data_IF_527427644160
#
_entry.id   IF_527427644160
#
_cell.length_a   1.000
_cell.length_b   1.000
_cell.length_c   1.000
_cell.angle_alpha   90.00
_cell.angle_beta   90.00
_cell.angle_gamma   90.00
#
_symmetry.space_group_name_H-M   'P 1'
#
loop_
_entity.id
_entity.type
_entity.pdbx_description
1 polymer ?
#
# COMPACT_ATOMS: atom_id res chain seq x y z
N UNK A 1 -20.02 -2.60 -30.36
CA UNK A 1 -18.44 -3.24 -30.92
C UNK A 1 -18.05 -1.77 -31.80
N UNK A 2 -17.43 -0.72 -31.44
CA UNK A 2 -17.05 0.42 -31.55
C UNK A 2 -15.54 0.40 -32.17
N UNK A 3 -15.61 0.69 -33.82
CA UNK A 3 -14.44 0.45 -34.54
C UNK A 3 -13.44 1.97 -34.36
N UNK A 4 -12.69 1.44 -33.85
CA UNK A 4 -11.75 2.19 -33.48
C UNK A 4 -10.98 3.00 -34.63
N UNK A 5 -10.77 3.95 -35.50
CA UNK A 5 -10.59 4.36 -36.45
C UNK A 5 -8.99 4.24 -36.65
N UNK A 6 -8.34 3.78 -37.64
CA UNK A 6 -7.49 3.20 -37.74
C UNK A 6 -6.21 4.83 -37.75
N UNK A 7 -5.87 5.02 -36.92
CA UNK A 7 -5.19 6.67 -36.40
C UNK A 7 -3.79 6.47 -37.26
N UNK A 8 -3.57 7.60 -37.67
CA UNK A 8 -2.40 7.68 -38.33
C UNK A 8 -0.97 7.53 -37.68
N UNK A 9 0.23 7.55 -38.16
CA UNK A 9 1.14 6.71 -37.55
C UNK A 9 1.82 7.69 -36.72
N UNK A 10 1.24 9.22 -36.84
CA UNK A 10 1.77 10.56 -35.92
C UNK A 10 0.82 9.91 -34.61
N UNK A 11 -0.61 9.81 -34.39
CA UNK A 11 -1.21 9.69 -33.92
C UNK A 11 -0.99 8.49 -32.67
N UNK A 12 -0.78 7.17 -33.29
CA UNK A 12 -0.35 5.69 -33.21
C UNK A 12 1.27 6.06 -32.38
N UNK A 13 2.35 7.02 -32.74
CA UNK A 13 3.52 7.35 -31.95
C UNK A 13 3.20 8.16 -30.57
N UNK A 14 2.04 9.39 -31.20
CA UNK A 14 2.09 10.15 -29.78
C UNK A 14 1.35 9.15 -28.37
N UNK A 15 0.15 8.56 -28.97
CA UNK A 15 -0.80 7.41 -28.03
C UNK A 15 0.17 6.24 -27.50
N UNK A 16 1.51 5.94 -28.17
CA UNK A 16 2.37 5.18 -27.69
C UNK A 16 3.70 5.75 -27.24
N UNK A 17 3.57 7.52 -26.76
CA UNK A 17 4.65 8.12 -26.19
C UNK A 17 4.35 8.06 -24.81
N UNK A 18 2.56 8.84 -24.66
CA UNK A 18 1.69 8.91 -23.56
C UNK A 18 1.82 7.77 -22.35
N UNK A 19 1.19 6.51 -22.97
CA UNK A 19 1.16 5.14 -22.43
C UNK A 19 2.69 4.90 -21.88
N UNK A 20 3.74 4.96 -22.44
CA UNK A 20 5.16 4.92 -21.77
C UNK A 20 5.40 6.07 -21.02
N UNK A 21 4.97 7.15 -20.92
CA UNK A 21 4.78 8.40 -20.00
C UNK A 21 4.11 7.63 -18.70
N UNK A 22 2.87 7.66 -19.14
CA UNK A 22 2.20 7.17 -18.16
C UNK A 22 2.76 5.74 -16.97
N UNK A 23 3.31 4.54 -17.87
CA UNK A 23 3.80 3.50 -17.35
C UNK A 23 5.00 4.05 -16.36
N UNK A 24 6.28 5.05 -16.97
CA UNK A 24 6.98 5.27 -16.05
C UNK A 24 6.82 6.12 -14.91
N UNK A 25 5.58 6.87 -14.91
CA UNK A 25 5.43 7.79 -13.37
C UNK A 25 4.54 6.72 -12.64
N UNK A 26 3.49 5.87 -13.19
CA UNK A 26 2.95 4.65 -12.17
C UNK A 26 4.32 3.64 -11.76
N UNK A 27 5.08 3.33 -12.17
CA UNK A 27 6.38 2.43 -11.86
C UNK A 27 6.88 3.32 -11.23
N UNK A 28 7.10 5.00 -10.81
CA UNK A 28 7.72 5.88 -9.72
C UNK A 28 7.02 5.52 -8.81
N UNK A 29 5.87 5.95 -8.91
CA UNK A 29 4.94 6.37 -7.68
C UNK A 29 4.97 4.79 -6.95
N UNK A 30 4.62 3.77 -7.48
CA UNK A 30 4.60 2.13 -6.87
C UNK A 30 6.05 1.94 -6.47
N UNK A 31 7.20 2.56 -6.74
CA UNK A 31 8.33 1.93 -6.11
C UNK A 31 8.78 3.28 -4.52
N UNK A 32 8.20 4.37 -4.62
CA UNK A 32 7.87 5.39 -3.84
C UNK A 32 7.22 4.62 -2.71
N UNK A 33 6.15 4.20 -3.39
CA UNK A 33 5.08 3.53 -2.09
C UNK A 33 5.45 2.02 -1.90
N UNK A 34 6.35 1.34 -2.25
CA UNK A 34 7.29 0.25 -1.68
C UNK A 34 8.28 0.37 -0.63
N UNK A 35 9.10 1.71 -0.70
CA UNK A 35 9.92 1.97 0.18
C UNK A 35 9.46 3.23 1.01
N UNK A 36 7.92 3.01 1.48
CA UNK A 36 7.43 3.67 2.29
C UNK A 36 6.61 2.29 3.49
N UNK A 37 6.17 1.25 2.73
CA UNK A 37 5.73 0.19 2.91
C UNK A 37 7.10 -0.68 3.81
N UNK A 38 7.53 -0.40 2.96
CA UNK A 38 9.18 -1.20 3.84
C UNK A 38 9.85 -0.56 4.63
N UNK A 39 9.53 1.04 5.08
CA UNK A 39 10.25 1.74 5.76
C UNK A 39 8.67 1.32 7.21
N UNK A 40 7.69 1.43 7.01
CA UNK A 40 6.59 1.11 8.31
C UNK A 40 7.06 -0.72 8.48
N UNK A 41 7.52 -1.83 7.26
CA UNK A 41 7.35 -3.34 8.04
C UNK A 41 8.59 -2.90 9.09
N UNK A 42 9.82 -2.10 8.77
CA UNK A 42 11.02 -1.82 9.92
C UNK A 42 10.32 -1.12 11.05
N UNK A 43 9.49 -0.61 10.90
CA UNK A 43 8.91 -0.03 12.23
C UNK A 43 7.51 -0.92 13.33
N UNK A 44 7.62 -1.98 12.57
CA UNK A 44 6.49 -2.61 12.86
C UNK A 44 6.97 -4.15 12.43
N UNK A 45 8.21 -4.57 13.55
CA UNK A 45 8.44 -6.15 12.81
C UNK A 45 7.70 -7.14 13.25
N UNK A 46 7.29 -6.89 14.44
CA UNK A 46 6.29 -8.12 15.19
C UNK A 46 5.05 -8.43 14.11
N UNK A 47 4.42 -8.18 13.62
CA UNK A 47 3.36 -7.32 12.29
C UNK A 47 3.21 -7.72 10.73
N UNK A 48 4.72 -7.53 10.67
CA UNK A 48 5.06 -7.71 9.09
C UNK A 48 5.32 -8.97 8.77
N UNK A 49 5.07 -9.45 7.30
CA UNK A 49 5.30 -10.57 7.05
C UNK A 49 4.95 -10.70 5.57
N UNK A 50 5.97 -11.18 5.30
CA UNK A 50 5.41 -11.73 3.45
C UNK A 50 4.69 -13.10 3.51
N UNK A 51 4.64 -12.84 2.52
CA UNK A 51 3.20 -13.97 2.27
C UNK A 51 3.08 -14.11 0.65
N UNK A 52 2.66 -15.75 0.29
CA UNK A 52 2.53 -15.46 -1.22
C UNK A 52 1.35 -15.50 -1.44
N UNK A 53 0.65 -14.84 -2.93
CA UNK A 53 -0.51 -14.83 -3.11
C UNK A 53 -1.08 -16.45 -3.99
N UNK A 54 -2.12 -16.64 -2.84
CA UNK A 54 -2.56 -18.04 -3.29
C UNK A 54 -3.03 -18.40 -4.68
N UNK A 55 -3.80 -17.29 -5.27
CA UNK A 55 -4.25 -16.92 -6.83
C UNK A 55 -3.31 -16.65 -8.05
N UNK A 56 -1.77 -16.35 -7.47
CA UNK A 56 -0.69 -15.95 -8.63
C UNK A 56 0.60 -16.20 -8.49
N UNK A 57 0.70 -17.15 -9.49
CA UNK A 57 2.50 -17.87 -9.38
C UNK A 57 3.30 -17.21 -8.67
N UNK A 58 3.66 -16.76 -7.73
CA UNK A 58 4.93 -16.07 -7.71
C UNK A 58 5.02 -13.93 -7.32
N UNK A 59 4.05 -13.84 -7.29
CA UNK A 59 3.22 -12.73 -6.49
C UNK A 59 3.18 -12.28 -5.04
N UNK A 60 4.22 -11.85 -4.42
CA UNK A 60 4.60 -11.96 -2.98
C UNK A 60 3.77 -10.22 -2.34
N UNK A 61 3.21 -10.86 -1.19
CA UNK A 61 2.65 -9.49 -0.75
C UNK A 61 3.26 -9.44 0.97
N UNK A 62 3.00 -8.32 1.07
CA UNK A 62 3.11 -8.01 2.54
C UNK A 62 2.41 -7.42 2.95
N UNK A 63 1.74 -7.86 4.67
CA UNK A 63 1.15 -8.08 5.18
C UNK A 63 1.79 -7.71 6.30
N UNK A 64 1.10 -6.30 7.11
CA UNK A 64 0.65 -5.71 8.05
C UNK A 64 -0.40 -5.63 8.83
N UNK A 65 -0.31 -5.59 10.52
CA UNK A 65 -1.59 -5.22 11.51
C UNK A 65 -1.58 -3.93 11.51
N UNK A 66 -2.64 -3.23 11.13
CA UNK A 66 -2.27 -1.70 11.21
C UNK A 66 -3.78 -1.25 12.25
N UNK A 67 -3.87 -0.46 13.51
CA UNK A 67 -5.18 -0.50 14.56
C UNK A 67 -6.06 -2.13 14.57
N UNK A 68 -4.98 -3.11 14.66
CA UNK A 68 -5.64 -4.21 14.81
C UNK A 68 -6.08 -5.00 13.66
N UNK A 69 -5.99 -4.40 12.72
CA UNK A 69 -6.57 -5.13 11.13
C UNK A 69 -5.54 -5.45 10.24
N UNK A 70 -5.55 -6.42 9.72
CA UNK A 70 -4.66 -7.50 9.07
C UNK A 70 -4.82 -6.16 7.01
N UNK A 71 -3.76 -6.00 7.02
CA UNK A 71 -3.70 -5.53 5.30
C UNK A 71 -2.47 -6.25 4.49
N UNK A 72 -2.84 -5.74 3.17
CA UNK A 72 -2.17 -6.85 2.30
C UNK A 72 -2.16 -5.90 1.12
N UNK A 73 -0.96 -5.85 0.84
CA UNK A 73 -0.58 -4.96 -0.23
C UNK A 73 0.46 -6.40 -1.42
N UNK A 74 0.08 -5.98 -2.78
CA UNK A 74 1.00 -7.08 -3.39
C UNK A 74 2.04 -6.03 -3.56
N UNK A 75 3.30 -6.84 -3.63
CA UNK A 75 4.93 -6.45 -3.95
C UNK A 75 5.18 -6.45 -5.82
N UNK A 76 5.69 -6.02 -6.02
CA UNK A 76 6.56 -6.25 -7.39
C UNK A 76 7.51 -6.76 -7.20
N UNK A 77 8.21 -7.64 -8.08
CA UNK A 77 9.35 -8.73 -7.44
C UNK A 77 10.90 -7.86 -7.74
N UNK A 78 10.71 -6.62 -8.39
CA UNK A 78 12.02 -5.51 -8.28
C UNK A 78 12.36 -5.50 -6.84
N UNK A 79 11.44 -4.82 -6.23
CA UNK A 79 11.09 -4.24 -4.40
C UNK A 79 11.34 -5.05 -3.86
N UNK A 80 11.32 -6.18 -3.95
CA UNK A 80 11.00 -7.63 -3.23
C UNK A 80 12.65 -7.45 -2.10
N UNK A 81 13.79 -6.74 -2.99
CA UNK A 81 14.86 -6.46 -1.62
C UNK A 81 14.97 -5.59 -0.59
N UNK A 82 13.85 -4.96 -1.07
CA UNK A 82 14.13 -3.45 -0.05
C UNK A 82 13.40 -4.51 1.55
N UNK A 83 12.42 -5.29 1.27
CA UNK A 83 11.79 -6.62 2.83
C UNK A 83 12.85 -7.20 3.16
N UNK A 84 14.04 -7.51 3.07
CA UNK A 84 15.38 -8.31 3.47
C UNK A 84 15.00 -8.93 4.66
N UNK A 85 14.48 -7.71 5.39
CA UNK A 85 14.01 -7.65 7.11
C UNK A 85 13.12 -8.46 7.32
N UNK A 86 12.04 -8.62 6.25
CA UNK A 86 10.75 -8.67 6.98
C UNK A 86 10.44 -10.72 6.87
N UNK A 87 10.14 -10.99 7.61
CA UNK A 87 10.30 -12.04 7.77
C UNK A 87 9.17 -12.78 6.87
N UNK A 88 9.40 -14.27 6.37
CA UNK A 88 8.58 -15.13 5.21
C UNK A 88 7.60 -15.56 6.55
N UNK A 89 6.22 -15.94 5.62
CA UNK A 89 5.22 -16.91 6.36
C UNK A 89 5.41 -18.43 6.34
N UNK A 90 5.43 -18.48 7.54
CA UNK A 90 6.14 -20.04 7.86
C UNK A 90 4.69 -20.86 7.81
N UNK A 91 4.68 -22.17 7.82
CA UNK A 91 4.31 -23.30 7.56
C UNK A 91 2.63 -23.23 7.99
N UNK A 92 2.07 -22.38 8.93
CA UNK A 92 1.22 -22.13 10.21
C UNK A 92 0.76 -20.77 9.61
N UNK A 93 1.17 -19.89 8.90
CA UNK A 93 0.62 -18.85 8.78
C UNK A 93 -0.93 -18.57 7.96
N UNK A 94 -1.80 -18.16 8.22
CA UNK A 94 -3.08 -18.45 7.16
C UNK A 94 -2.55 -18.21 5.88
N UNK A 95 -2.99 -18.22 5.10
CA UNK A 95 -3.02 -17.17 3.41
C UNK A 95 -3.27 -16.43 4.29
N UNK A 96 -3.00 -15.07 3.03
CA UNK A 96 -3.40 -13.67 2.79
C UNK A 96 -4.66 -14.27 1.98
N UNK A 97 -5.79 -14.38 2.96
CA UNK A 97 -7.08 -14.84 2.49
C UNK A 97 -7.16 -13.54 1.20
N UNK A 98 -7.94 -14.10 -0.10
CA UNK A 98 -8.15 -12.95 -0.74
C UNK A 98 -9.62 -12.33 -0.29
N UNK A 99 -9.81 -11.96 1.48
CA UNK A 99 -11.47 -11.44 1.72
C UNK A 99 -10.32 -10.15 1.93
N UNK A 100 -10.81 -9.29 0.97
CA UNK A 100 -10.27 -7.79 0.58
C UNK A 100 -10.08 -7.34 -0.07
N UNK A 101 -10.86 -8.29 -1.58
CA UNK A 101 -10.19 -7.90 -2.83
C UNK A 101 -11.26 -6.62 -3.28
N UNK A 102 -11.22 -5.49 -2.26
CA UNK A 102 -11.66 -4.53 -2.92
C UNK A 102 -10.57 -3.36 -2.13
N UNK A 103 -9.65 -2.81 -2.47
CA UNK A 103 -8.37 -1.69 -1.85
C UNK A 103 -9.45 -0.68 -1.63
N UNK A 104 -10.63 -0.31 -1.96
CA UNK A 104 -11.93 0.40 -1.44
C UNK A 104 -11.92 0.18 -0.31
N UNK A 105 -12.06 -1.38 0.26
CA UNK A 105 -12.39 -1.70 1.62
C UNK A 105 -11.20 -1.37 3.05
N UNK A 106 -10.21 -1.20 2.58
CA UNK A 106 -9.00 -1.33 3.32
C UNK A 106 -8.62 -0.14 3.17
N UNK A 107 -8.60 0.92 2.30
CA UNK A 107 -8.52 2.34 1.98
C UNK A 107 -9.11 3.43 2.46
N UNK A 108 -10.83 2.88 2.85
CA UNK A 108 -11.69 3.54 3.95
C UNK A 108 -11.41 3.12 5.03
N UNK A 109 -10.93 1.98 5.93
CA UNK A 109 -10.73 1.54 6.81
C UNK A 109 -9.65 2.18 7.20
N UNK A 110 -8.46 2.32 6.33
CA UNK A 110 -7.32 3.12 6.23
C UNK A 110 -7.69 4.62 6.93
N UNK A 111 -8.57 5.37 6.28
CA UNK A 111 -9.39 6.61 6.23
C UNK A 111 -9.83 7.08 7.21
N UNK A 112 -10.73 6.06 8.23
CA UNK A 112 -11.63 5.84 9.20
C UNK A 112 -10.67 5.77 10.46
N UNK A 113 -9.82 4.75 10.23
CA UNK A 113 -8.34 4.46 11.63
C UNK A 113 -7.79 5.76 12.07
N UNK A 114 -7.33 6.81 10.94
CA UNK A 114 -6.58 7.82 10.70
C UNK A 114 -7.24 9.02 11.56
N UNK A 115 -8.52 9.06 11.16
CA UNK A 115 -9.74 10.35 11.68
C UNK A 115 -9.59 9.86 12.73
N UNK A 116 -9.97 8.39 13.77
CA UNK A 116 -10.41 8.49 14.60
C UNK A 116 -8.85 8.68 15.43
N UNK A 117 -8.03 8.68 15.17
CA UNK A 117 -6.66 8.89 16.01
C UNK A 117 -6.64 10.50 15.73
N UNK A 118 -6.65 10.95 14.87
CA UNK A 118 -6.81 12.80 14.72
C UNK A 118 -8.02 13.31 15.98
N UNK A 119 -9.10 12.38 15.79
CA UNK A 119 -10.11 12.86 16.92
C UNK A 119 -8.93 12.74 18.39
N UNK A 120 -8.85 11.23 18.64
CA UNK A 120 -8.21 11.50 20.19
C UNK A 120 -7.10 12.06 20.60
N UNK A 121 -6.49 12.46 19.71
CA UNK A 121 -5.28 13.39 19.92
C UNK A 121 -5.85 14.82 20.15
N UNK A 122 -7.03 15.09 19.52
CA UNK A 122 -7.46 16.37 19.53
C UNK A 122 -8.15 16.35 20.84
N UNK A 123 -8.93 15.72 21.61
CA UNK A 123 -9.72 15.39 22.64
C UNK A 123 -8.59 14.77 23.81
N UNK A 124 -7.49 14.31 23.45
CA UNK A 124 -6.27 14.57 24.67
C UNK A 124 -5.97 15.77 24.65
N UNK A 125 -5.31 16.29 23.45
CA UNK A 125 -4.64 17.73 23.39
C UNK A 125 -5.92 19.29 24.68
N UNK A 126 -7.34 18.65 24.24
CA UNK A 126 -7.81 19.35 24.95
C UNK A 126 -7.81 19.20 26.70
N UNK A 127 -8.15 17.82 26.98
CA UNK A 127 -7.55 17.40 28.53
C UNK A 127 -6.67 17.79 29.20
N UNK A 128 -5.60 18.04 28.28
CA UNK A 128 -4.34 18.14 29.05
C UNK A 128 -3.82 19.27 29.29
N UNK A 129 -4.75 20.92 28.72
CA UNK A 129 -4.63 21.62 29.02
C UNK A 129 -3.78 22.45 28.01
N UNK A 130 -4.12 23.36 27.20
CA UNK A 130 -3.23 24.37 27.18
C UNK A 130 -2.92 25.22 28.62
N UNK A 131 -2.14 24.85 29.36
CA UNK A 131 -1.56 25.30 30.69
C UNK A 131 -0.67 26.08 30.52
N UNK A 132 -0.48 26.83 29.54
CA UNK A 132 1.28 27.89 29.50
C UNK A 132 0.66 29.17 29.03
N UNK A 133 -0.12 29.64 30.18
CA UNK A 133 -0.22 31.15 30.64
C UNK A 133 0.38 30.88 32.39
N UNK A 134 1.67 31.30 32.50
CA UNK A 134 1.73 31.49 33.85
C UNK A 134 3.29 31.82 33.44
N UNK A 135 3.96 33.26 33.57
CA UNK A 135 4.64 34.15 33.79
C UNK A 135 4.97 35.76 33.06
#
# INVERSE_FOLDING_TARGET
MAAFPPGTDEELARWRQYVDSCDRELSRIRRERAHLLAWLAALHPATAVLTVDPGSEGVRRLRLVVGGWPMSWPLRSADLPLFGHVRHAGPGTPPATPDGDDGADQEEWLRRHTQLLALEGAVHSALTGHDTTGH
#
